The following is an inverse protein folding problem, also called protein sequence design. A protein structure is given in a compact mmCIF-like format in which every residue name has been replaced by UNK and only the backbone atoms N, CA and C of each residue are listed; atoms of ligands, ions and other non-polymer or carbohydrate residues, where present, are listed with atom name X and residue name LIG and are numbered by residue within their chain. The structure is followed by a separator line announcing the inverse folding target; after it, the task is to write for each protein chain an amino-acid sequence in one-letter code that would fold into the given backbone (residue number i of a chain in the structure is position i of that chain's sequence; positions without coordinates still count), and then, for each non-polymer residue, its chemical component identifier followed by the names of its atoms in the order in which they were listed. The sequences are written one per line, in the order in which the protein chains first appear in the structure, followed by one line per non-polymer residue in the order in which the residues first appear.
data_IF_299606837969
#
_entry.id   IF_299606837969
#
_cell.length_a   1.000
_cell.length_b   1.000
_cell.length_c   1.000
_cell.angle_alpha   90.00
_cell.angle_beta   90.00
_cell.angle_gamma   90.00
#
_symmetry.space_group_name_H-M   'P 1'
#
loop_
_entity.id
_entity.type
_entity.pdbx_description
1 polymer ?
#
# COMPACT_ATOMS: atom_id res chain seq x y z
N UNK A 1 -15.78 -7.21 16.17
CA UNK A 1 -15.08 -7.80 14.79
C UNK A 1 -14.43 -6.38 13.79
N UNK A 2 -13.91 -6.20 13.58
CA UNK A 2 -12.77 -4.91 13.11
C UNK A 2 -13.64 -4.63 11.53
N UNK A 3 -14.10 -3.28 10.79
CA UNK A 3 -14.71 -3.14 9.94
C UNK A 3 -13.20 -2.56 9.22
N UNK A 4 -12.78 -2.56 8.19
CA UNK A 4 -11.79 -2.51 7.32
C UNK A 4 -12.27 -1.17 6.14
N UNK A 5 -12.14 -0.55 5.71
CA UNK A 5 -12.69 0.44 4.57
C UNK A 5 -11.99 0.41 3.64
N UNK A 6 -11.38 -0.02 2.53
CA UNK A 6 -10.75 -0.25 1.33
C UNK A 6 -11.08 0.18 0.20
N UNK A 7 -10.42 0.75 -0.50
CA UNK A 7 -10.27 1.68 -2.17
C UNK A 7 -10.71 0.21 -2.73
N UNK A 8 -11.44 0.42 -3.92
CA UNK A 8 -12.23 -0.89 -4.39
C UNK A 8 -11.90 0.14 -6.11
N UNK A 9 -11.72 -0.72 -7.16
CA UNK A 9 -11.85 -0.26 -8.78
C UNK A 9 -12.50 -1.70 -8.81
N UNK A 10 -12.83 -1.56 -10.56
CA UNK A 10 -13.03 -2.54 -11.26
C UNK A 10 -12.82 -3.94 -11.09
N UNK A 11 -13.35 -4.58 -11.12
CA UNK A 11 -12.96 -6.40 -10.50
C UNK A 11 -12.81 -6.35 -9.39
N UNK A 12 -12.79 -5.97 -8.79
CA UNK A 12 -12.16 -5.73 -6.71
C UNK A 12 -11.29 -5.82 -6.71
N UNK A 13 -10.35 -5.25 -7.74
CA UNK A 13 -8.87 -4.49 -7.27
C UNK A 13 -8.68 -3.59 -6.49
N UNK A 14 -7.75 -3.73 -5.73
CA UNK A 14 -7.67 -3.31 -4.38
C UNK A 14 -6.08 -1.98 -4.55
N UNK A 15 -6.57 -0.77 -4.87
CA UNK A 15 -4.98 -0.72 -5.43
C UNK A 15 -4.42 0.38 -4.38
N UNK A 16 -4.79 0.65 -2.96
CA UNK A 16 -4.48 1.18 -1.68
C UNK A 16 -3.47 0.66 -1.22
N UNK A 17 -2.16 1.45 -1.06
CA UNK A 17 -1.11 1.01 -0.97
C UNK A 17 -1.22 1.28 1.19
N UNK A 18 -1.81 2.13 1.48
CA UNK A 18 -2.12 2.07 2.64
C UNK A 18 -3.26 1.26 3.32
N UNK A 19 -4.09 0.61 2.61
CA UNK A 19 -5.22 0.09 2.97
C UNK A 19 -4.12 -0.87 3.27
N UNK A 20 -3.38 -1.84 2.27
CA UNK A 20 -2.31 -3.19 2.38
C UNK A 20 -1.52 -3.16 3.65
N UNK A 21 -0.82 -1.77 3.76
CA UNK A 21 -0.35 -1.95 5.42
C UNK A 21 -1.38 -2.41 6.58
N UNK A 22 -2.86 -1.70 6.69
CA UNK A 22 -3.35 -2.31 7.21
C UNK A 22 -3.74 -3.72 7.44
N UNK A 23 -3.85 -4.39 6.59
CA UNK A 23 -4.51 -5.63 5.78
C UNK A 23 -3.08 -6.39 6.87
N UNK A 24 -2.10 -6.15 6.07
CA UNK A 24 -0.73 -6.99 6.77
C UNK A 24 -0.97 -6.98 8.20
N UNK A 25 -0.75 -5.67 8.99
CA UNK A 25 -1.15 -5.57 10.20
C UNK A 25 -2.25 -6.24 11.14
N UNK A 26 -3.33 -6.33 10.70
CA UNK A 26 -4.41 -7.01 11.01
C UNK A 26 -4.10 -8.85 10.76
N UNK A 27 -3.28 -9.05 9.95
CA UNK A 27 -2.97 -10.43 9.69
C UNK A 27 -1.78 -10.82 10.92
N UNK A 28 -0.72 -10.33 10.97
CA UNK A 28 0.48 -10.19 12.04
C UNK A 28 -0.11 -10.14 13.72
N UNK A 29 -1.17 -9.11 14.10
CA UNK A 29 -2.19 -9.03 15.21
C UNK A 29 -2.83 -10.99 15.71
N UNK A 30 -3.35 -11.12 13.92
CA UNK A 30 -3.92 -12.55 14.08
C UNK A 30 -5.68 -12.22 14.21
N UNK A 31 -6.00 -11.04 13.99
CA UNK A 31 -7.42 -10.23 14.44
C UNK A 31 -8.51 -10.36 13.30
N UNK A 32 -9.48 -10.73 13.12
CA UNK A 32 -10.29 -11.05 11.98
C UNK A 32 -11.10 -9.56 11.68
N UNK A 33 -10.95 -9.62 10.99
CA UNK A 33 -11.77 -8.54 10.33
C UNK A 33 -12.76 -8.79 8.87
N UNK A 34 -13.46 -8.00 8.03
CA UNK A 34 -14.56 -7.67 7.48
C UNK A 34 -14.00 -6.57 6.20
N UNK A 35 -13.85 -6.78 5.26
CA UNK A 35 -13.34 -5.29 3.98
C UNK A 35 -15.08 -4.80 3.73
N UNK A 36 -15.04 -3.37 3.76
CA UNK A 36 -16.23 -2.81 3.19
C UNK A 36 -15.54 -2.13 2.03
N UNK A 37 -15.26 -2.45 0.39
CA UNK A 37 -15.05 -1.80 -0.45
C UNK A 37 -16.12 -0.37 -0.97
N UNK A 38 -15.01 0.43 -1.16
CA UNK A 38 -15.81 2.04 -1.91
C UNK A 38 -14.72 2.77 -2.67
N UNK A 39 -15.41 2.82 -3.28
CA UNK A 39 -14.67 3.58 -4.63
C UNK A 39 -14.75 5.22 -4.40
N UNK A 40 -13.87 5.95 -5.23
CA UNK A 40 -13.08 7.27 -4.88
C UNK A 40 -14.05 8.49 -4.87
N UNK A 41 -15.13 7.84 -4.77
CA UNK A 41 -16.64 9.07 -4.61
C UNK A 41 -17.14 9.18 -3.19
N UNK A 42 -17.81 7.50 -2.95
CA UNK A 42 -18.31 7.04 -1.80
C UNK A 42 -17.64 7.51 -0.63
N UNK A 43 -17.28 8.91 -0.26
CA UNK A 43 -17.00 9.02 0.85
C UNK A 43 -17.96 9.35 2.35
N UNK A 44 -19.03 9.12 2.08
CA UNK A 44 -19.89 8.70 2.41
C UNK A 44 -20.07 7.99 3.89
N UNK A 45 -19.36 6.69 2.81
CA UNK A 45 -18.98 5.46 4.04
C UNK A 45 -18.25 5.78 4.91
N UNK A 46 -17.45 6.96 4.61
CA UNK A 46 -16.53 6.83 5.84
C UNK A 46 -16.39 8.66 6.79
N UNK A 47 -17.77 9.20 5.99
CA UNK A 47 -17.52 10.58 7.07
C UNK A 47 -18.09 10.21 8.70
N UNK A 48 -18.26 9.30 8.89
CA UNK A 48 -18.51 9.23 10.57
C UNK A 48 -17.05 9.39 10.97
N UNK A 49 -16.37 8.57 10.12
CA UNK A 49 -14.93 8.80 10.64
C UNK A 49 -14.09 10.58 10.60
N UNK A 50 -15.29 11.04 10.21
CA UNK A 50 -14.37 12.44 9.62
C UNK A 50 -13.23 12.69 8.69
N UNK A 51 -13.21 11.05 7.48
CA UNK A 51 -11.98 11.08 6.94
C UNK A 51 -12.57 11.37 5.29
N UNK A 52 -11.41 11.25 4.30
CA UNK A 52 -12.09 11.64 2.96
C UNK A 52 -11.10 10.74 2.06
N UNK A 53 -10.32 10.01 2.59
CA UNK A 53 -9.71 8.99 2.49
C UNK A 53 -9.47 7.78 2.76
N UNK A 54 -9.19 6.41 2.46
CA UNK A 54 -8.58 5.08 3.58
C UNK A 54 -7.44 5.06 3.21
N UNK A 55 -7.28 3.74 4.44
CA UNK A 55 -7.75 3.37 5.03
C UNK A 55 -8.44 4.01 6.51
N UNK A 56 -9.46 3.44 6.79
CA UNK A 56 -10.61 3.57 7.69
C UNK A 56 -11.00 2.51 8.54
N UNK A 57 -10.40 2.35 9.87
CA UNK A 57 -11.45 0.89 10.35
C UNK A 57 -12.41 1.16 11.42
N UNK A 58 -13.37 0.63 11.62
CA UNK A 58 -14.26 0.34 12.54
C UNK A 58 -13.89 -0.58 13.75
N UNK A 59 -13.68 -0.53 14.81
CA UNK A 59 -13.43 -1.21 16.17
C UNK A 59 -14.04 -1.04 17.03
N UNK A 60 -15.39 -2.06 16.91
CA UNK A 60 -16.70 -1.55 18.10
C UNK A 60 -16.72 -0.29 17.73
N UNK A 61 -16.93 0.70 18.56
CA UNK A 61 -17.14 1.88 18.13
C UNK A 61 -16.89 2.95 18.04
N UNK A 62 -15.08 2.55 18.28
CA UNK A 62 -13.95 3.04 17.57
C UNK A 62 -13.87 3.60 16.53
N UNK A 63 -14.06 4.08 15.97
CA UNK A 63 -13.47 4.72 14.12
C UNK A 63 -11.93 5.31 14.51
N UNK A 64 -10.85 4.66 13.41
CA UNK A 64 -9.40 5.15 13.27
C UNK A 64 -9.01 5.30 11.87
N UNK A 65 -8.94 6.46 11.34
CA UNK A 65 -8.10 6.52 10.14
C UNK A 65 -7.14 6.59 9.58
N UNK A 66 -6.35 7.05 9.08
CA UNK A 66 -4.74 7.00 8.64
C UNK A 66 -3.67 5.43 9.37
N UNK A 67 -3.20 4.89 8.00
CA UNK A 67 -2.82 3.66 8.12
C UNK A 67 -1.78 3.52 9.82
N UNK A 68 -1.19 4.61 10.04
CA UNK A 68 -0.23 4.90 10.67
C UNK A 68 -0.71 4.91 12.20
N UNK A 69 -1.65 5.11 12.72
CA UNK A 69 -2.85 5.89 13.59
C UNK A 69 -3.29 4.43 13.87
N UNK A 70 -3.76 3.43 12.64
CA UNK A 70 -4.42 2.44 12.81
C UNK A 70 -3.86 1.17 13.67
N UNK A 71 -1.98 1.07 12.71
CA UNK A 71 -1.25 0.10 13.19
C UNK A 71 -1.13 0.78 14.91
N UNK A 72 -1.00 1.83 15.43
CA UNK A 72 -0.53 2.47 17.00
C UNK A 72 -1.36 1.66 17.62
N UNK A 73 -2.59 2.47 17.26
CA UNK A 73 -4.02 1.89 17.83
C UNK A 73 -4.26 0.23 18.37
N UNK A 74 -3.97 -0.27 17.11
CA UNK A 74 -4.02 -2.07 17.00
C UNK A 74 -2.51 -2.68 17.58
N UNK A 75 -1.59 -1.99 18.25
CA UNK A 75 -0.91 -2.24 18.93
C UNK A 75 -1.14 -1.74 20.32
N UNK A 76 -1.64 -0.78 20.53
CA UNK A 76 -2.46 -0.63 21.61
C UNK A 76 -3.72 -1.27 22.47
N UNK A 77 -4.65 -1.70 21.27
CA UNK A 77 -6.05 -2.09 21.66
C UNK A 77 -5.72 -3.51 21.77
N UNK A 78 -4.66 -4.13 21.41
CA UNK A 78 -4.26 -5.76 20.99
C UNK A 78 -2.86 -5.84 21.28
N UNK A 79 -2.09 -6.02 22.53
CA UNK A 79 -1.05 -6.04 22.64
C UNK A 79 -0.32 -7.19 22.74
N UNK A 80 -1.41 -8.20 22.15
CA UNK A 80 -0.37 -9.63 21.70
C UNK A 80 0.18 -9.69 19.78
N UNK A 81 1.15 -10.00 19.96
CA UNK A 81 1.82 -10.13 18.82
C UNK A 81 2.27 -8.52 18.06
N UNK A 82 2.71 -7.80 18.68
CA UNK A 82 3.09 -6.10 18.16
C UNK A 82 4.21 -6.41 17.65
N UNK A 83 3.28 -4.95 16.22
CA UNK A 83 3.86 -4.65 15.07
C UNK A 83 5.22 -4.08 15.45
N UNK A 84 5.42 -3.74 16.58
CA UNK A 84 6.47 -2.74 17.17
C UNK A 84 6.86 -3.17 18.37
N UNK A 85 7.68 -4.13 18.45
CA UNK A 85 8.29 -4.68 19.82
C UNK A 85 8.85 -4.01 20.85
N UNK A 86 9.69 -3.15 20.19
CA UNK A 86 10.42 -1.90 21.05
C UNK A 86 10.23 -0.36 20.43
N UNK A 87 10.46 0.64 20.70
CA UNK A 87 10.78 2.00 20.17
C UNK A 87 11.73 1.88 19.32
N UNK A 88 12.65 1.24 19.06
CA UNK A 88 13.06 1.48 18.16
C UNK A 88 12.44 0.77 16.64
N UNK A 89 12.09 -0.30 16.66
CA UNK A 89 10.95 -0.99 15.80
C UNK A 89 9.86 0.34 15.59
N UNK A 90 9.55 1.16 16.65
CA UNK A 90 8.74 1.77 16.19
C UNK A 90 9.32 2.72 15.52
N UNK A 91 10.78 3.39 15.64
CA UNK A 91 10.71 4.72 14.99
C UNK A 91 11.09 3.80 13.55
N UNK A 92 11.92 2.88 13.68
CA UNK A 92 11.98 2.33 12.30
C UNK A 92 10.83 2.54 11.46
N UNK A 93 9.85 1.47 12.19
CA UNK A 93 8.61 1.51 11.11
C UNK A 93 8.07 3.44 10.58
N UNK A 94 8.06 4.24 11.26
CA UNK A 94 7.53 5.44 11.24
C UNK A 94 8.53 5.97 10.35
N UNK A 95 9.89 6.01 10.44
CA UNK A 95 10.76 6.42 9.36
C UNK A 95 10.86 5.64 7.57
N UNK A 96 10.28 4.29 7.54
CA UNK A 96 10.46 3.40 6.96
C UNK A 96 8.94 3.90 5.84
N UNK A 97 7.87 4.22 6.63
CA UNK A 97 6.58 4.14 6.21
C UNK A 97 6.85 5.94 5.71
N UNK A 98 7.42 7.23 6.52
CA UNK A 98 7.83 8.59 5.93
C UNK A 98 8.68 8.46 4.62
N UNK A 99 9.93 7.29 4.39
CA UNK A 99 10.48 6.88 3.14
C UNK A 99 9.45 6.70 2.13
N UNK A 100 9.01 5.67 1.91
CA UNK A 100 8.07 4.94 1.50
C UNK A 100 6.51 6.17 0.50
N UNK A 101 6.78 6.70 1.54
CA UNK A 101 5.17 7.61 0.87
C UNK A 101 5.74 8.84 0.84
N UNK A 102 7.28 9.30 0.85
CA UNK A 102 7.47 10.74 0.10
C UNK A 102 8.86 10.21 -1.13
N UNK A 103 9.05 9.30 -0.98
CA UNK A 103 10.19 8.82 -2.37
C UNK A 103 9.99 7.78 -2.96
N UNK A 104 9.54 6.81 -2.32
CA UNK A 104 9.21 4.84 -3.43
C UNK A 104 7.46 5.46 -4.35
N UNK A 105 6.31 5.76 -2.94
CA UNK A 105 5.18 6.17 -3.88
C UNK A 105 5.68 6.92 -5.26
N UNK A 106 5.89 8.03 -4.81
CA UNK A 106 6.14 9.33 -5.71
C UNK A 106 6.80 8.58 -7.48
N UNK A 107 7.78 8.08 -6.98
CA UNK A 107 8.60 7.02 -7.70
C UNK A 107 7.73 6.21 -8.89
N UNK A 108 7.03 5.08 -8.11
CA UNK A 108 6.09 4.81 -8.39
C UNK A 108 4.92 5.05 -9.60
N UNK A 109 4.26 6.39 -8.81
CA UNK A 109 3.11 6.46 -9.27
C UNK A 109 3.02 7.26 -10.55
N UNK A 110 4.26 7.61 -11.36
CA UNK A 110 3.84 8.04 -12.56
C UNK A 110 3.91 6.66 -13.67
N UNK A 111 4.83 5.49 -12.88
CA UNK A 111 4.67 4.45 -14.01
C UNK A 111 3.90 3.85 -14.08
N UNK A 112 2.91 4.09 -13.37
CA UNK A 112 1.46 3.10 -13.12
C UNK A 112 0.09 3.94 -13.49
N UNK A 113 0.23 4.93 -13.61
CA UNK A 113 -1.09 5.95 -13.02
C UNK A 113 -1.89 5.72 -14.49
N UNK A 114 -1.42 5.39 -15.41
CA UNK A 114 -2.30 4.94 -16.56
C UNK A 114 -2.90 3.80 -16.66
N UNK A 115 -2.26 2.89 -16.43
CA UNK A 115 -2.86 1.49 -15.90
C UNK A 115 -3.63 1.45 -14.51
N UNK A 116 -3.79 2.48 -13.84
CA UNK A 116 -4.80 2.59 -12.64
C UNK A 116 -5.79 3.26 -13.49
N UNK A 117 -6.12 4.49 -14.35
CA UNK A 117 -6.93 5.17 -14.59
C UNK A 117 -8.06 4.02 -15.28
N UNK A 118 -7.40 2.69 -16.40
CA UNK A 118 -7.85 1.77 -16.74
C UNK A 118 -8.95 0.76 -16.21
N UNK A 119 -8.60 0.79 -14.94
CA UNK A 119 -9.72 0.03 -13.99
C UNK A 119 -10.05 0.77 -12.99
N UNK A 120 -10.15 2.08 -13.23
CA UNK A 120 -10.97 3.17 -12.31
C UNK A 120 -13.02 2.69 -13.11
N UNK A 121 -13.33 2.70 -11.78
CA UNK A 121 -15.37 2.27 -12.14
C UNK A 121 -15.52 3.75 -12.88
N UNK A 122 -16.73 3.47 -13.95
CA UNK A 122 -17.05 4.54 -14.57
C UNK A 122 -17.42 5.51 -13.60
N UNK A 123 -18.38 5.40 -12.58
CA UNK A 123 -18.93 6.20 -11.60
C UNK A 123 -17.58 7.27 -10.97
N UNK A 124 -16.57 6.92 -10.95
CA UNK A 124 -15.33 7.56 -10.20
C UNK A 124 -14.25 7.96 -11.06
N UNK A 125 -14.71 8.04 -12.75
CA UNK A 125 -13.66 8.40 -13.55
C UNK A 125 -13.71 9.96 -13.33
N UNK A 126 -14.87 10.50 -13.81
CA UNK A 126 -14.72 11.99 -13.80
C UNK A 126 -13.86 12.61 -12.69
N UNK A 127 -14.23 11.99 -11.56
CA UNK A 127 -13.50 12.14 -9.66
C UNK A 127 -12.10 12.19 -10.49
N UNK A 128 -11.65 11.26 -10.77
CA UNK A 128 -10.45 10.63 -11.40
C UNK A 128 -9.80 11.80 -11.72
N UNK A 129 -10.02 11.68 -13.06
CA UNK A 129 -9.93 12.61 -13.87
C UNK A 129 -9.19 13.99 -13.53
N UNK A 130 -10.48 14.62 -12.73
CA UNK A 130 -9.94 16.00 -12.37
C UNK A 130 -8.99 16.08 -11.15
N UNK A 131 -8.99 14.97 -10.16
CA UNK A 131 -8.26 15.31 -9.40
C UNK A 131 -6.43 15.08 -9.44
N UNK A 132 -6.43 14.14 -10.75
CA UNK A 132 -5.32 13.41 -10.73
C UNK A 132 -4.35 14.43 -12.09
N UNK A 133 -5.74 14.95 -12.89
CA UNK A 133 -5.46 15.69 -14.44
C UNK A 133 -4.59 16.98 -13.52
N UNK A 134 -5.30 17.76 -12.73
CA UNK A 134 -5.01 18.90 -12.07
C UNK A 134 -3.84 18.84 -11.32
N UNK A 135 -3.23 17.64 -10.92
CA UNK A 135 -2.43 17.32 -10.24
C UNK A 135 -0.93 17.39 -11.13
N UNK A 136 -0.88 16.11 -12.56
CA UNK A 136 -0.56 15.61 -13.65
C UNK A 136 -0.40 17.17 -14.37
N UNK A 137 -1.24 17.83 -14.44
CA UNK A 137 -1.04 19.07 -15.92
C UNK A 137 -1.84 17.81 -17.06
N UNK A 138 -2.39 16.74 -17.09
CA UNK A 138 -2.92 16.23 -18.18
C UNK A 138 -3.87 15.31 -17.70
N UNK A 139 -4.63 14.90 -18.83
CA UNK A 139 -5.68 14.17 -18.39
C UNK A 139 -5.32 12.85 -19.65
N UNK A 140 -4.54 12.55 -19.82
CA UNK A 140 -3.72 11.64 -21.23
C UNK A 140 -3.01 11.17 -20.07
N UNK A 141 -3.28 10.20 -19.43
CA UNK A 141 -2.39 9.27 -18.76
C UNK A 141 -1.93 8.34 -19.17
N UNK A 142 -2.21 7.34 -19.80
CA UNK A 142 -1.73 6.42 -20.90
C UNK A 142 -0.45 7.16 -21.56
N UNK A 143 -0.24 8.18 -22.54
CA UNK A 143 0.46 8.91 -22.70
C UNK A 143 1.91 9.07 -21.66
N UNK A 144 0.57 9.82 -20.89
CA UNK A 144 1.70 10.41 -19.36
C UNK A 144 2.45 9.42 -18.72
N UNK A 145 2.04 8.32 -18.64
CA UNK A 145 2.55 7.00 -18.36
C UNK A 145 3.42 6.45 -19.09
N UNK A 146 3.57 6.45 -20.10
CA UNK A 146 4.42 5.73 -21.46
C UNK A 146 5.82 6.39 -21.52
N UNK A 147 5.91 8.25 -21.66
CA UNK A 147 6.48 8.95 -21.29
C UNK A 147 7.66 8.73 -20.16
N UNK A 148 6.66 8.69 -19.08
CA UNK A 148 7.12 8.24 -17.74
C UNK A 148 8.10 7.58 -17.38
N UNK A 149 7.81 6.06 -18.13
CA UNK A 149 8.38 4.58 -17.91
C UNK A 149 10.19 4.85 -18.88
N UNK A 150 10.26 5.65 -19.67
CA UNK A 150 11.08 5.47 -20.36
C UNK A 150 12.56 5.98 -19.27
N UNK A 151 12.59 6.68 -18.23
CA UNK A 151 13.46 6.94 -17.15
C UNK A 151 12.67 6.64 -15.69
N UNK A 152 11.28 6.35 -15.67
CA UNK A 152 11.07 6.05 -14.32
C UNK A 152 10.96 4.41 -13.47
N UNK A 153 11.18 3.91 -14.63
CA UNK A 153 11.38 2.15 -13.51
C UNK A 153 13.01 2.46 -13.22
N UNK A 154 14.11 2.55 -13.76
CA UNK A 154 15.65 3.09 -13.56
C UNK A 154 15.27 4.08 -11.82
N UNK A 155 14.79 5.35 -12.07
CA UNK A 155 14.06 5.86 -11.02
C UNK A 155 14.31 5.33 -9.82
N UNK A 156 12.67 4.60 -9.90
CA UNK A 156 11.76 3.67 -8.97
C UNK A 156 12.70 2.57 -8.34
N UNK A 157 13.32 1.81 -9.25
CA UNK A 157 14.51 1.29 -8.21
C UNK A 157 15.50 1.56 -8.18
N UNK A 158 16.13 2.59 -8.31
CA UNK A 158 17.03 3.70 -7.54
C UNK A 158 16.90 3.91 -5.99
N UNK A 159 15.44 4.63 -6.21
CA UNK A 159 14.93 4.40 -5.05
C UNK A 159 14.48 3.62 -3.69
N UNK A 160 15.00 2.77 -4.32
CA UNK A 160 14.69 0.98 -3.39
C UNK A 160 16.26 0.91 -2.81
N UNK A 161 16.86 1.50 -3.14
CA UNK A 161 18.33 1.45 -2.59
C UNK A 161 18.13 0.98 -1.25
N UNK A 162 18.14 2.19 -0.05
CA UNK A 162 18.12 1.86 1.31
C UNK A 162 17.53 0.18 1.83
N UNK A 163 16.34 0.16 1.11
CA UNK A 163 15.92 -1.50 1.29
C UNK A 163 16.37 -2.50 1.21
N UNK A 164 17.66 -2.21 -0.27
CA UNK A 164 18.37 -3.11 -1.05
C UNK A 164 19.58 -3.54 0.00
N UNK A 165 19.94 -2.45 0.34
CA UNK A 165 21.61 -2.53 1.25
C UNK A 165 20.85 -3.26 2.62
N UNK A 166 19.67 -3.10 2.83
CA UNK A 166 19.46 -3.86 4.35
C UNK A 166 19.08 -5.68 4.22
N UNK A 167 18.44 -5.95 3.18
CA UNK A 167 17.61 -6.80 2.69
C UNK A 167 18.96 -8.16 2.26
N UNK A 168 20.63 -7.20 2.07
CA UNK A 168 21.74 -8.51 1.73
C UNK A 168 21.93 -8.98 2.95
N UNK A 169 21.60 -8.56 4.20
CA UNK A 169 21.85 -9.25 5.46
C UNK A 169 21.18 -9.73 5.98
N UNK A 170 19.57 -9.19 5.83
CA UNK A 170 18.48 -9.97 6.45
C UNK A 170 17.46 -10.13 5.75
N UNK A 171 16.36 -10.87 5.68
CA UNK A 171 15.25 -11.65 5.13
C UNK A 171 14.38 -10.41 5.06
N UNK A 172 14.12 -9.55 6.29
CA UNK A 172 13.06 -8.74 6.51
C UNK A 172 14.01 -6.97 6.47
N UNK A 173 12.86 -5.96 6.14
CA UNK A 173 13.62 -4.89 6.59
C UNK A 173 13.64 -4.64 8.78
N UNK A 174 12.15 -5.59 9.21
CA UNK A 174 12.48 -5.41 10.50
C UNK A 174 13.26 -6.74 11.12
N UNK A 175 14.45 -7.16 10.50
CA UNK A 175 15.61 -7.91 10.92
C UNK A 175 14.97 -9.84 10.35
N UNK A 176 14.99 -10.49 11.29
CA UNK A 176 14.11 -11.91 11.50
C UNK A 176 13.12 -12.11 10.82
N UNK A 177 12.40 -11.31 11.50
CA UNK A 177 11.00 -11.22 10.77
C UNK A 177 10.06 -10.29 10.28
N UNK A 178 8.83 -10.35 9.67
CA UNK A 178 8.39 -8.93 9.15
C UNK A 178 7.79 -8.18 10.06
N UNK A 179 8.00 -6.80 9.69
CA UNK A 179 7.60 -6.22 11.01
C UNK A 179 7.12 -4.62 10.03
N UNK A 180 6.16 -3.89 10.77
CA UNK A 180 5.39 -2.82 9.84
C UNK A 180 6.39 -1.87 8.77
N UNK A 181 7.60 -2.09 9.16
CA UNK A 181 8.37 -1.52 7.76
C UNK A 181 8.11 -2.01 6.93
N UNK A 182 8.05 -3.66 6.72
CA UNK A 182 7.76 -4.44 5.96
C UNK A 182 6.44 -4.34 5.16
N UNK A 183 5.68 -4.49 5.70
CA UNK A 183 4.11 -3.64 5.55
C UNK A 183 4.23 -2.52 4.56
N UNK A 184 4.65 -1.30 5.25
CA UNK A 184 4.88 -0.23 4.48
C UNK A 184 5.20 -0.21 2.79
N UNK A 185 6.42 -1.18 3.05
CA UNK A 185 7.02 -0.97 1.48
C UNK A 185 6.03 -2.08 1.02
N UNK A 186 6.03 -3.46 1.34
CA UNK A 186 5.66 -3.90 0.16
C UNK A 186 3.82 -3.61 -0.02
N UNK A 187 3.19 -2.63 0.52
CA UNK A 187 1.92 -1.75 0.33
C UNK A 187 2.29 -1.07 -1.33
N UNK A 188 3.14 -1.13 -1.77
CA UNK A 188 3.62 -0.04 -2.81
C UNK A 188 3.64 -1.15 -3.80
N UNK A 189 3.83 -2.53 -3.72
CA UNK A 189 4.20 -3.47 -4.47
C UNK A 189 3.06 -4.03 -4.70
N UNK A 190 2.04 -3.95 -3.76
CA UNK A 190 0.32 -4.32 -3.76
C UNK A 190 -0.58 -3.52 -4.63
N UNK A 191 -0.11 -2.30 -4.46
CA UNK A 191 -0.59 -1.20 -5.13
C UNK A 191 -0.15 -1.54 -7.15
N UNK A 192 0.95 -1.36 -7.12
CA UNK A 192 1.23 -1.66 -8.68
C UNK A 192 0.67 -2.77 -9.01
N UNK A 193 0.44 -4.40 -8.24
CA UNK A 193 -0.03 -5.56 -8.86
C UNK A 193 -1.11 -5.79 -9.08
N UNK A 194 -1.72 -4.95 -8.39
CA UNK A 194 -3.36 -4.97 -7.94
C UNK A 194 -3.91 -4.23 -9.45
N UNK A 195 -2.82 -3.43 -10.25
CA UNK A 195 -3.60 -2.71 -11.30
C UNK A 195 -2.13 -2.64 -12.91
N UNK A 196 -1.30 -3.04 -12.48
CA UNK A 196 0.04 -2.93 -13.36
C UNK A 196 0.56 -4.53 -13.60
N UNK A 197 1.06 -5.10 -14.86
CA UNK A 197 1.62 -6.24 -14.83
C UNK A 197 3.28 -5.61 -15.38
N UNK A 198 3.14 -4.40 -15.12
CA UNK A 198 4.64 -3.52 -15.18
C UNK A 198 6.02 -4.48 -13.84
N UNK A 199 7.19 -5.07 -14.70
CA UNK A 199 8.11 -6.06 -14.57
C UNK A 199 8.83 -4.40 -13.64
N UNK A 200 8.58 -4.54 -12.17
CA UNK A 200 9.37 -3.19 -11.62
C UNK A 200 10.90 -3.97 -11.30
N UNK A 201 11.13 -5.35 -10.48
CA UNK A 201 12.11 -5.54 -10.44
C UNK A 201 13.04 -6.32 -11.30
N UNK A 202 14.59 -6.53 -11.39
CA UNK A 202 14.75 -7.64 -11.83
C UNK A 202 14.76 -8.70 -11.11
N UNK A 203 14.67 -10.32 -11.99
CA UNK A 203 15.18 -11.21 -10.42
C UNK A 203 15.85 -11.32 -9.37
N UNK A 204 16.99 -11.13 -10.14
CA UNK A 204 18.11 -10.73 -9.09
C UNK A 204 18.31 -9.69 -8.15
N UNK A 205 17.32 -9.14 -7.84
CA UNK A 205 17.42 -8.00 -7.11
C UNK A 205 17.05 -8.32 -5.58
N UNK A 206 17.56 -8.33 -4.32
CA UNK A 206 17.20 -8.53 -3.63
C UNK A 206 16.11 -8.35 -2.80
N UNK A 207 15.80 -7.60 -3.66
CA UNK A 207 14.14 -6.84 -3.17
C UNK A 207 13.42 -7.51 -3.83
N UNK A 208 13.21 -8.28 -4.54
CA UNK A 208 12.46 -9.26 -5.50
C UNK A 208 12.21 -10.30 -4.95
N UNK A 209 13.23 -11.54 -4.35
CA UNK A 209 13.57 -12.09 -3.23
C UNK A 209 12.75 -11.93 -1.60
N UNK A 210 12.72 -10.58 -1.42
CA UNK A 210 12.09 -9.92 0.08
C UNK A 210 10.23 -10.18 -0.57
N UNK A 211 10.16 -9.58 -1.62
CA UNK A 211 8.94 -8.80 -2.24
C UNK A 211 8.29 -10.45 -2.02
N UNK A 212 8.97 -11.35 -3.15
CA UNK A 212 8.11 -12.64 -2.96
C UNK A 212 7.84 -12.90 -1.82
N UNK A 213 9.09 -13.46 -0.72
CA UNK A 213 8.61 -13.95 0.66
C UNK A 213 7.08 -12.64 1.14
N UNK A 214 6.99 -12.06 1.00
CA UNK A 214 6.09 -11.14 1.68
C UNK A 214 4.74 -11.03 0.84
N UNK A 215 4.77 -11.81 -0.33
CA UNK A 215 3.99 -11.88 -1.07
C UNK A 215 2.67 -13.65 -0.52
N UNK A 216 4.06 -14.33 0.06
CA UNK A 216 3.31 -15.44 0.50
C UNK A 216 3.38 -15.39 2.17
N UNK A 217 3.48 -14.55 2.91
CA UNK A 217 3.47 -13.91 4.15
C UNK A 217 1.99 -14.30 4.52
N UNK A 218 1.20 -14.62 5.51
CA UNK A 218 0.27 -14.67 5.75
C UNK A 218 -0.53 -15.71 5.24
N UNK A 219 -0.62 -16.83 4.85
CA UNK A 219 -1.11 -17.76 4.15
C UNK A 219 -1.41 -16.81 2.44
N UNK A 220 -0.17 -16.46 1.93
CA UNK A 220 -0.24 -15.82 0.56
C UNK A 220 -1.17 -14.77 0.64
N UNK A 221 -1.07 -13.87 1.43
CA UNK A 221 -2.28 -12.46 1.77
C UNK A 221 -2.48 -11.99 0.54
N UNK A 222 -0.68 -11.79 0.67
CA UNK A 222 -0.25 -10.85 -1.29
C UNK A 222 -0.50 -11.30 -2.88
N UNK A 223 -0.19 -12.80 -2.54
CA UNK A 223 -0.03 -13.89 -3.91
C UNK A 223 -1.44 -13.88 -4.04
N UNK A 224 -2.36 -14.19 -3.47
CA UNK A 224 -3.72 -14.46 -3.73
C UNK A 224 -4.57 -12.73 -4.36
N UNK A 225 -3.89 -11.93 -4.10
CA UNK A 225 -4.90 -10.51 -4.78
C UNK A 225 -5.39 -10.53 -6.02
N UNK A 226 -6.36 -10.08 -6.42
CA UNK A 226 -6.45 -10.38 -7.82
C UNK A 226 -5.58 -8.92 -8.78
N UNK A 227 -4.57 -9.88 -9.54
CA UNK A 227 -3.52 -9.50 -10.00
C UNK A 227 -3.94 -8.55 -12.00
N UNK A 228 -3.07 -7.80 -12.21
CA UNK A 228 -3.10 -7.44 -13.65
C UNK A 228 -2.72 -8.04 -14.39
#
# INVERSE_FOLDING_TARGET
MITLYDLAVRDDRRPSPFCWRVKYALRHKGLPWREEPMGFTEKHKIAFAQSQTVPVIQDGEKAVKDSWAIARHLDQAYPDRPLFKDEDALNLGRFVAGWVDTVVQPALFPIIIGDLHGWVRPDDRAYFEESRGKRLGTTDFAGFQAKAREKGIAAFRAALEPARRMLRDQPYLCGARAGYADYALIGAFLWARSVSALALLAEDDPVYAWRDRMLDLHDGLGRNVTAA
#
